data_IF_342518818298
#
_entry.id   IF_342518818298
#
_cell.length_a   1.000
_cell.length_b   1.000
_cell.length_c   1.000
_cell.angle_alpha   90.00
_cell.angle_beta   90.00
_cell.angle_gamma   90.00
#
_symmetry.space_group_name_H-M   'P 1'
#
loop_
_entity.id
_entity.type
_entity.pdbx_description
1 polymer ?
#
# COMPACT_ATOMS: atom_id res chain seq x y z
N UNK A 1 6.09 20.41 -20.85
CA UNK A 1 7.24 20.71 -20.37
C UNK A 1 8.57 19.87 -20.26
N UNK A 2 9.50 20.27 -20.98
CA UNK A 2 10.50 19.26 -20.57
C UNK A 2 10.89 18.83 -19.60
N UNK A 3 11.26 17.51 -19.49
CA UNK A 3 12.09 16.89 -18.14
C UNK A 3 13.58 16.73 -18.85
N UNK A 4 14.29 17.43 -17.66
CA UNK A 4 16.03 17.09 -18.10
C UNK A 4 16.07 15.91 -17.72
N UNK A 5 17.54 15.21 -18.11
CA UNK A 5 18.36 14.24 -18.09
C UNK A 5 18.07 12.97 -16.99
N UNK A 6 17.60 12.06 -17.64
CA UNK A 6 17.37 10.53 -16.65
C UNK A 6 18.91 10.20 -17.37
N UNK A 7 19.84 9.99 -16.30
CA UNK A 7 20.65 8.92 -16.33
C UNK A 7 20.03 7.63 -16.24
N UNK A 8 20.05 7.00 -17.34
CA UNK A 8 19.81 5.71 -17.64
C UNK A 8 21.14 5.09 -17.53
N UNK A 9 20.91 4.66 -15.88
CA UNK A 9 21.76 3.36 -15.71
C UNK A 9 21.98 2.20 -16.81
N UNK A 10 22.34 2.23 -17.75
CA UNK A 10 22.84 1.25 -18.84
C UNK A 10 23.75 -0.02 -17.77
N UNK A 11 22.41 -1.17 -17.27
CA UNK A 11 23.46 -2.34 -16.34
C UNK A 11 24.82 -2.97 -17.65
N UNK A 12 24.56 -2.65 -18.50
CA UNK A 12 25.57 -3.37 -19.75
C UNK A 12 27.45 -3.01 -19.91
N UNK A 13 27.81 -1.84 -19.11
CA UNK A 13 29.32 -2.12 -19.24
C UNK A 13 30.17 -1.90 -17.26
N UNK A 14 30.37 -2.91 -17.02
CA UNK A 14 31.14 -3.10 -15.71
C UNK A 14 30.96 -4.73 -15.37
N UNK A 15 32.11 -5.53 -16.16
CA UNK A 15 33.71 -5.23 -16.88
C UNK A 15 33.85 -6.27 -17.62
N UNK A 16 34.60 -6.48 -18.49
CA UNK A 16 34.88 -6.98 -19.65
C UNK A 16 36.42 -6.67 -19.35
N UNK A 17 37.31 -7.46 -18.55
CA UNK A 17 38.32 -7.13 -18.74
C UNK A 17 39.23 -8.57 -17.65
N UNK A 18 38.59 -9.68 -18.06
CA UNK A 18 39.69 -11.40 -18.18
C UNK A 18 39.90 -12.06 -19.73
N UNK A 19 40.30 -11.39 -20.26
CA UNK A 19 41.01 -11.87 -21.10
C UNK A 19 41.63 -13.45 -21.02
N UNK A 20 40.96 -14.63 -20.91
CA UNK A 20 42.04 -15.92 -20.92
C UNK A 20 43.21 -15.45 -22.38
N UNK A 21 44.26 -15.03 -21.60
CA UNK A 21 45.48 -15.86 -22.65
C UNK A 21 46.28 -16.96 -22.10
N UNK A 22 45.86 -17.55 -22.94
CA UNK A 22 46.11 -18.88 -22.77
C UNK A 22 47.89 -19.13 -23.51
N UNK A 23 48.71 -18.48 -22.78
CA UNK A 23 50.06 -19.26 -22.89
C UNK A 23 50.21 -20.13 -22.04
N UNK A 24 50.98 -20.99 -22.65
CA UNK A 24 50.80 -22.64 -22.31
C UNK A 24 52.13 -22.43 -21.79
N UNK A 25 52.57 -22.28 -20.33
CA UNK A 25 54.24 -22.16 -19.87
C UNK A 25 54.14 -24.17 -19.46
N UNK A 26 54.96 -24.57 -20.19
CA UNK A 26 55.70 -25.68 -19.81
C UNK A 26 56.75 -25.74 -18.87
N UNK A 27 56.82 -27.18 -18.04
CA UNK A 27 56.84 -27.84 -17.18
C UNK A 27 57.07 -27.42 -15.61
N UNK A 28 56.11 -27.86 -15.13
CA UNK A 28 56.29 -28.60 -13.61
C UNK A 28 55.81 -30.04 -13.48
N UNK A 29 55.76 -30.82 -12.55
CA UNK A 29 55.17 -32.18 -12.89
C UNK A 29 54.09 -32.31 -11.97
N UNK A 30 53.08 -32.92 -12.24
CA UNK A 30 51.96 -33.16 -11.35
C UNK A 30 51.87 -34.04 -10.44
N UNK A 31 51.91 -33.25 -9.09
CA UNK A 31 51.88 -34.74 -7.57
C UNK A 31 50.51 -34.97 -8.44
N UNK A 32 50.38 -36.09 -8.31
CA UNK A 32 49.25 -37.32 -7.64
C UNK A 32 48.65 -37.12 -6.61
N UNK A 33 47.89 -36.18 -6.32
CA UNK A 33 47.14 -36.70 -4.99
C UNK A 33 45.79 -37.37 -5.67
N UNK A 34 46.07 -38.47 -4.81
CA UNK A 34 44.67 -39.34 -5.22
C UNK A 34 43.50 -38.92 -4.30
N UNK A 35 42.59 -37.83 -4.75
CA UNK A 35 41.34 -37.93 -4.30
C UNK A 35 40.38 -39.10 -5.00
N UNK A 36 40.03 -39.75 -4.19
CA UNK A 36 38.83 -41.04 -4.47
C UNK A 36 37.33 -39.99 -4.68
N UNK A 37 37.39 -39.36 -5.85
CA UNK A 37 36.10 -38.91 -6.59
C UNK A 37 35.03 -39.53 -6.39
N UNK A 38 34.50 -39.69 -5.42
CA UNK A 38 32.80 -39.63 -5.27
C UNK A 38 32.27 -39.68 -6.55
N UNK A 39 31.77 -40.41 -7.38
CA UNK A 39 31.10 -39.76 -8.56
C UNK A 39 29.42 -39.41 -8.61
N UNK A 40 29.83 -37.89 -7.66
CA UNK A 40 28.58 -37.20 -7.71
C UNK A 40 28.30 -35.87 -8.52
N UNK A 41 27.30 -36.52 -9.00
CA UNK A 41 26.64 -35.67 -10.07
C UNK A 41 27.34 -34.01 -10.29
N UNK A 42 27.80 -34.07 -11.12
CA UNK A 42 28.32 -32.35 -11.37
C UNK A 42 27.50 -31.48 -11.29
N UNK A 43 27.23 -30.65 -10.75
CA UNK A 43 25.42 -29.72 -10.82
C UNK A 43 25.89 -29.25 -12.12
N UNK A 44 24.61 -29.33 -12.47
CA UNK A 44 24.21 -28.80 -14.17
C UNK A 44 24.71 -27.22 -14.34
N UNK A 45 25.22 -26.77 -15.24
CA UNK A 45 25.44 -25.56 -15.43
C UNK A 45 24.80 -25.16 -16.26
N UNK A 46 24.14 -25.72 -17.15
CA UNK A 46 22.92 -25.18 -18.42
C UNK A 46 21.77 -25.90 -18.10
N UNK A 47 20.38 -25.11 -18.50
CA UNK A 47 19.04 -25.17 -18.64
C UNK A 47 18.27 -25.48 -19.63
N UNK A 48 17.62 -26.17 -20.11
CA UNK A 48 16.84 -25.90 -21.64
C UNK A 48 15.91 -24.63 -21.34
N UNK A 49 15.45 -24.05 -22.23
CA UNK A 49 14.60 -23.05 -22.39
C UNK A 49 13.17 -23.65 -21.87
N UNK A 50 12.90 -24.83 -22.09
CA UNK A 50 11.96 -25.64 -21.61
C UNK A 50 11.40 -26.07 -20.59
N UNK A 51 12.66 -26.59 -19.87
CA UNK A 51 13.14 -26.37 -18.46
C UNK A 51 12.81 -25.24 -17.47
N UNK A 52 13.80 -23.95 -17.95
CA UNK A 52 13.38 -22.38 -17.37
C UNK A 52 11.70 -22.07 -17.27
N UNK A 53 11.39 -22.47 -18.84
CA UNK A 53 9.81 -22.48 -18.51
C UNK A 53 8.82 -22.78 -17.93
N UNK A 54 8.85 -24.38 -17.46
CA UNK A 54 8.76 -24.65 -16.40
C UNK A 54 8.99 -24.43 -15.07
N UNK A 55 10.11 -24.25 -14.73
CA UNK A 55 10.28 -23.27 -13.58
C UNK A 55 9.99 -22.04 -13.24
N UNK A 56 9.51 -21.54 -14.14
CA UNK A 56 9.13 -20.13 -13.89
C UNK A 56 7.25 -19.84 -14.33
N UNK A 57 6.70 -21.07 -14.33
CA UNK A 57 5.00 -21.41 -14.60
C UNK A 57 4.63 -20.85 -16.42
N UNK A 58 6.14 -20.56 -17.21
CA UNK A 58 5.76 -19.86 -18.27
C UNK A 58 5.52 -20.74 -19.23
N UNK A 59 4.60 -20.24 -20.50
CA UNK A 59 4.30 -21.08 -22.08
C UNK A 59 5.64 -20.83 -22.93
N UNK A 60 5.44 -21.94 -23.57
CA UNK A 60 6.46 -21.58 -24.62
C UNK A 60 6.42 -20.83 -25.65
N UNK A 61 5.75 -19.79 -25.30
CA UNK A 61 6.18 -18.38 -26.78
C UNK A 61 6.78 -17.36 -25.34
N UNK A 62 6.26 -17.25 -24.62
CA UNK A 62 6.78 -16.53 -22.91
C UNK A 62 8.20 -17.02 -22.69
N UNK A 63 8.65 -18.19 -22.53
CA UNK A 63 9.52 -18.69 -22.15
C UNK A 63 11.09 -18.12 -23.68
N UNK A 64 10.67 -18.13 -24.35
CA UNK A 64 11.25 -18.19 -25.57
C UNK A 64 11.45 -16.41 -25.45
N UNK A 65 10.66 -15.40 -25.65
CA UNK A 65 10.52 -13.71 -25.38
C UNK A 65 11.09 -14.04 -24.09
N UNK A 66 10.96 -14.59 -23.14
CA UNK A 66 12.28 -13.78 -21.98
C UNK A 66 13.56 -14.17 -22.36
N UNK A 67 13.96 -14.69 -23.27
CA UNK A 67 15.34 -15.33 -23.48
C UNK A 67 15.89 -14.68 -24.23
N UNK A 68 14.95 -13.83 -25.21
CA UNK A 68 15.08 -12.83 -26.69
C UNK A 68 15.22 -11.46 -25.78
N UNK A 69 15.32 -11.27 -24.30
CA UNK A 69 14.84 -9.96 -23.30
C UNK A 69 16.59 -9.47 -23.32
N UNK A 70 17.06 -10.88 -23.18
CA UNK A 70 19.46 -10.67 -23.31
C UNK A 70 19.05 -10.52 -21.62
N UNK A 71 18.46 -10.77 -20.55
CA UNK A 71 18.42 -10.67 -19.30
C UNK A 71 19.81 -11.09 -18.55
N UNK A 72 19.75 -12.66 -19.03
CA UNK A 72 20.66 -13.58 -18.82
C UNK A 72 21.29 -14.37 -19.58
N UNK A 73 22.46 -14.92 -19.63
CA UNK A 73 23.26 -15.63 -20.17
C UNK A 73 23.06 -16.78 -21.49
N UNK A 74 22.85 -16.97 -22.55
CA UNK A 74 22.52 -18.50 -23.36
C UNK A 74 23.68 -18.00 -23.95
N UNK A 75 23.74 -20.33 -24.49
CA UNK A 75 24.73 -20.54 -24.92
C UNK A 75 24.19 -21.42 -26.35
N UNK A 76 24.44 -21.95 -27.04
CA UNK A 76 24.29 -23.04 -28.06
C UNK A 76 25.33 -24.23 -27.89
N UNK A 77 24.50 -25.70 -27.63
CA UNK A 77 24.72 -26.83 -27.13
C UNK A 77 24.40 -27.76 -28.17
N UNK A 78 24.55 -28.35 -29.16
CA UNK A 78 25.05 -29.07 -30.00
C UNK A 78 23.62 -28.39 -31.17
N UNK A 79 23.63 -27.05 -31.29
CA UNK A 79 22.58 -26.77 -32.48
C UNK A 79 21.50 -26.11 -31.37
N UNK A 80 21.03 -26.55 -29.79
CA UNK A 80 20.04 -26.06 -29.16
C UNK A 80 20.58 -25.14 -28.12
N UNK A 81 19.69 -23.69 -27.94
CA UNK A 81 19.59 -22.91 -27.02
C UNK A 81 19.90 -23.64 -25.77
N UNK A 82 20.59 -23.25 -24.95
CA UNK A 82 20.84 -23.43 -23.42
C UNK A 82 20.59 -22.29 -22.49
N UNK A 83 20.29 -22.03 -21.35
CA UNK A 83 19.95 -20.99 -20.45
C UNK A 83 21.40 -21.24 -19.55
N UNK A 84 22.03 -20.28 -19.37
CA UNK A 84 23.23 -20.24 -18.08
C UNK A 84 22.81 -20.13 -16.88
N UNK A 85 22.88 -20.95 -15.86
CA UNK A 85 21.57 -21.38 -14.58
C UNK A 85 22.08 -20.15 -13.93
N UNK A 86 23.74 -19.97 -13.96
CA UNK A 86 24.02 -19.53 -12.48
C UNK A 86 23.76 -17.46 -12.91
N UNK A 87 23.83 -17.00 -14.43
CA UNK A 87 23.42 -15.82 -14.57
C UNK A 87 21.82 -15.81 -15.14
N UNK A 88 21.08 -16.66 -15.02
CA UNK A 88 19.72 -16.65 -14.86
C UNK A 88 19.20 -16.88 -13.35
N UNK A 89 19.92 -17.25 -12.32
CA UNK A 89 19.97 -16.89 -10.45
C UNK A 89 20.28 -15.52 -10.29
N UNK A 90 21.06 -14.78 -11.02
CA UNK A 90 21.89 -14.10 -10.42
C UNK A 90 20.16 -12.54 -11.42
N UNK A 91 20.04 -12.88 -12.49
CA UNK A 91 18.75 -12.37 -12.74
C UNK A 91 17.81 -12.54 -12.27
N UNK A 92 17.43 -13.35 -11.56
CA UNK A 92 16.19 -13.57 -10.79
C UNK A 92 16.15 -13.27 -9.58
N UNK A 93 17.39 -13.30 -8.65
CA UNK A 93 17.46 -12.62 -7.37
C UNK A 93 17.27 -10.81 -7.51
N UNK A 94 17.81 -10.44 -8.61
CA UNK A 94 17.62 -8.67 -9.24
C UNK A 94 16.16 -8.55 -10.23
N UNK A 95 15.30 -9.25 -10.07
CA UNK A 95 13.98 -8.71 -10.70
C UNK A 95 12.57 -9.10 -9.69
N UNK A 96 11.51 -8.71 -10.15
CA UNK A 96 10.27 -8.69 -9.31
C UNK A 96 9.05 -9.33 -9.85
N UNK A 97 9.14 -9.65 -11.38
CA UNK A 97 7.89 -9.63 -11.98
C UNK A 97 7.85 -11.46 -12.14
N UNK A 98 8.52 -12.27 -12.34
CA UNK A 98 8.94 -13.58 -12.68
C UNK A 98 8.99 -14.65 -10.98
N UNK A 99 8.21 -15.56 -11.24
CA UNK A 99 8.20 -16.10 -9.94
C UNK A 99 8.38 -17.61 -10.50
N UNK A 100 9.06 -18.33 -9.58
CA UNK A 100 9.27 -20.29 -9.52
C UNK A 100 7.76 -20.14 -9.00
N UNK A 101 7.86 -21.86 -9.80
CA UNK A 101 6.16 -22.45 -9.31
C UNK A 101 6.91 -22.87 -8.05
N UNK A 102 7.16 -23.79 -7.55
CA UNK A 102 7.82 -24.01 -6.21
C UNK A 102 9.39 -23.68 -6.08
N UNK A 103 9.43 -22.47 -5.81
CA UNK A 103 10.65 -21.70 -5.52
C UNK A 103 11.10 -20.90 -4.30
N UNK A 104 11.87 -20.13 -4.29
CA UNK A 104 12.14 -19.11 -3.51
C UNK A 104 11.33 -17.37 -4.67
N UNK A 105 10.68 -16.71 -3.45
CA UNK A 105 10.18 -15.83 -4.35
C UNK A 105 11.45 -14.25 -5.06
N UNK A 106 10.94 -13.93 -6.17
CA UNK A 106 11.97 -13.30 -6.92
C UNK A 106 12.67 -12.06 -6.25
N UNK A 107 13.59 -11.15 -6.37
CA UNK A 107 13.99 -10.41 -5.76
C UNK A 107 15.09 -10.20 -4.63
N UNK A 108 15.94 -11.49 -4.29
CA UNK A 108 16.29 -12.00 -2.98
C UNK A 108 17.12 -10.80 -2.86
N UNK A 109 18.05 -10.23 -3.45
CA UNK A 109 19.02 -9.50 -4.06
C UNK A 109 18.73 -8.14 -4.08
N UNK A 110 17.77 -7.84 -4.61
CA UNK A 110 16.90 -6.39 -4.72
C UNK A 110 16.14 -6.22 -2.90
N UNK A 111 15.54 -7.50 -2.10
CA UNK A 111 15.42 -6.63 -1.00
C UNK A 111 16.29 -6.21 0.10
N UNK A 112 17.49 -6.41 -0.40
CA UNK A 112 18.48 -6.23 0.61
C UNK A 112 19.29 -5.44 0.35
N UNK A 113 19.41 -4.93 -1.01
CA UNK A 113 19.87 -3.45 -1.75
C UNK A 113 18.60 -2.40 -1.94
N UNK A 114 17.64 -2.76 -1.80
CA UNK A 114 16.47 -1.48 -2.13
C UNK A 114 15.10 -1.84 -1.16
N UNK A 115 14.64 -0.47 -0.42
CA UNK A 115 13.12 -0.78 -0.70
C UNK A 115 12.07 -0.60 -1.51
N UNK A 116 10.68 -1.03 -1.71
CA UNK A 116 9.56 -1.03 -2.55
C UNK A 116 9.11 0.12 -1.54
N UNK A 117 8.27 1.15 -2.38
CA UNK A 117 7.56 2.06 -1.83
C UNK A 117 6.59 1.64 -0.66
N UNK A 118 5.99 0.18 -1.04
CA UNK A 118 5.45 -0.41 -0.33
C UNK A 118 5.96 -0.83 1.22
N UNK A 119 6.96 -1.41 0.95
CA UNK A 119 8.29 -1.79 2.13
C UNK A 119 8.28 -0.34 3.40
N UNK A 120 8.38 1.02 2.63
CA UNK A 120 9.15 1.99 3.75
C UNK A 120 7.52 2.69 4.10
N UNK A 121 6.23 2.40 3.31
CA UNK A 121 5.29 2.80 3.97
C UNK A 121 4.53 1.65 4.57
N UNK A 122 5.35 0.35 5.06
CA UNK A 122 4.62 -0.56 6.28
C UNK A 122 5.47 0.07 7.26
N UNK A 123 6.67 -0.28 6.96
CA UNK A 123 7.78 0.38 7.92
C UNK A 123 7.22 2.14 8.86
N UNK A 124 7.05 2.95 8.19
CA UNK A 124 6.63 4.14 9.01
C UNK A 124 5.04 4.32 9.02
N UNK A 125 4.16 3.56 8.78
CA UNK A 125 3.03 3.46 9.08
C UNK A 125 2.39 4.44 8.27
N UNK A 126 2.85 4.92 6.61
CA UNK A 126 2.00 6.21 5.70
C UNK A 126 1.59 5.55 4.78
N UNK A 127 1.30 6.30 3.68
CA UNK A 127 0.78 5.49 2.75
C UNK A 127 1.57 5.30 1.49
N UNK A 128 1.50 4.61 0.89
CA UNK A 128 2.51 4.40 -0.19
C UNK A 128 2.81 5.44 -1.29
N UNK A 129 1.55 6.40 -1.71
CA UNK A 129 1.78 7.91 -2.56
C UNK A 129 2.69 8.54 -1.81
N UNK A 130 2.60 8.79 -0.57
CA UNK A 130 3.15 10.11 0.53
C UNK A 130 4.59 9.40 0.63
N UNK A 131 5.26 8.21 0.47
CA UNK A 131 6.84 7.95 0.53
C UNK A 131 7.40 8.50 -0.60
N UNK A 132 6.75 8.52 -1.91
CA UNK A 132 7.19 8.86 -3.31
C UNK A 132 7.53 10.83 -3.21
N UNK A 133 6.56 11.00 -2.51
CA UNK A 133 6.79 12.66 -2.18
C UNK A 133 7.69 12.93 -1.25
N UNK A 134 7.95 12.04 -0.35
CA UNK A 134 8.75 11.79 0.85
C UNK A 134 10.12 11.62 0.79
N UNK A 135 10.16 11.06 -0.40
CA UNK A 135 11.83 10.88 -0.17
C UNK A 135 12.22 11.40 -2.03
N UNK A 136 11.31 12.00 -2.70
CA UNK A 136 11.20 12.79 -2.95
C UNK A 136 12.25 14.33 -2.39
N UNK A 137 11.44 14.65 -1.63
CA UNK A 137 11.76 15.87 -0.74
C UNK A 137 12.68 15.69 0.42
N UNK A 138 13.23 14.36 0.83
CA UNK A 138 14.18 13.45 0.75
C UNK A 138 15.69 13.76 0.18
N UNK A 139 15.23 14.01 -0.97
CA UNK A 139 16.49 13.73 -2.09
C UNK A 139 17.25 12.71 -2.65
N UNK A 140 16.46 11.28 -1.71
CA UNK A 140 16.61 10.03 -1.62
C UNK A 140 16.41 9.63 -3.51
N UNK A 141 17.82 9.18 -4.20
CA UNK A 141 17.07 8.98 -5.69
C UNK A 141 16.33 7.32 -5.52
N UNK A 142 15.19 7.26 -6.73
CA UNK A 142 14.95 5.84 -6.76
C UNK A 142 15.57 5.03 -7.71
N UNK A 143 16.11 3.94 -8.04
CA UNK A 143 16.58 3.03 -8.79
C UNK A 143 15.47 2.53 -9.59
N UNK A 144 14.92 1.86 -11.02
CA UNK A 144 14.54 1.64 -11.64
C UNK A 144 14.67 -0.05 -12.07
N UNK A 145 13.68 -0.59 -11.67
CA UNK A 145 13.60 -2.32 -11.59
C UNK A 145 12.56 -2.72 -12.30
N UNK A 146 12.39 -3.34 -13.54
CA UNK A 146 11.32 -3.78 -14.73
C UNK A 146 10.46 -2.46 -14.22
N UNK A 147 10.54 -1.10 -14.53
CA UNK A 147 9.72 0.29 -14.68
C UNK A 147 9.31 0.67 -13.21
N UNK A 148 9.49 -0.25 -12.10
CA UNK A 148 9.15 -0.01 -10.83
C UNK A 148 10.17 0.73 -10.02
N UNK A 149 9.71 1.38 -9.55
CA UNK A 149 10.97 2.41 -8.54
C UNK A 149 11.75 1.67 -7.29
N UNK A 150 12.12 1.76 -6.97
CA UNK A 150 12.59 1.25 -5.52
C UNK A 150 14.30 2.46 -5.14
N UNK A 151 14.03 2.23 -3.83
CA UNK A 151 14.75 3.19 -3.09
C UNK A 151 15.95 2.39 -2.59
N UNK A 152 16.73 2.90 -2.67
CA UNK A 152 18.71 2.20 -1.72
C UNK A 152 18.52 2.08 -0.47
N UNK A 153 18.41 1.01 0.06
CA UNK A 153 18.58 1.06 1.69
C UNK A 153 19.66 1.99 2.26
N UNK A 154 20.70 1.97 1.74
CA UNK A 154 21.55 3.19 2.48
C UNK A 154 20.68 4.40 2.81
N UNK A 155 20.68 5.02 1.49
CA UNK A 155 19.91 5.89 1.25
C UNK A 155 18.95 6.41 1.90
N UNK A 156 18.16 5.46 2.20
CA UNK A 156 16.46 5.45 2.79
C UNK A 156 17.20 5.73 4.51
N UNK A 157 18.15 4.42 4.78
CA UNK A 157 18.74 4.44 6.20
C UNK A 157 19.46 5.78 6.74
N UNK A 158 20.39 5.83 5.50
CA UNK A 158 21.45 7.53 5.88
C UNK A 158 19.62 9.30 6.63
N UNK A 159 18.86 9.03 5.39
CA UNK A 159 18.10 9.86 5.96
C UNK A 159 17.08 9.60 6.66
N UNK A 160 16.68 8.25 7.40
CA UNK A 160 15.84 7.95 8.31
C UNK A 160 16.76 8.40 9.77
N UNK A 161 18.22 8.43 9.91
CA UNK A 161 18.73 8.57 10.77
C UNK A 161 18.78 10.39 10.74
N UNK A 162 18.26 10.74 10.28
CA UNK A 162 18.75 12.65 10.22
C UNK A 162 17.17 12.98 10.45
N UNK A 163 16.35 12.21 10.13
CA UNK A 163 14.76 12.82 10.22
C UNK A 163 14.30 12.51 12.19
N UNK A 164 13.48 13.44 12.32
CA UNK A 164 12.80 13.32 13.56
C UNK A 164 11.23 12.71 13.75
N UNK A 165 10.36 12.81 12.50
CA UNK A 165 8.80 12.82 12.65
C UNK A 165 8.71 11.28 12.59
N UNK A 166 9.37 10.80 11.75
CA UNK A 166 8.78 9.21 11.36
C UNK A 166 9.45 8.62 12.35
N UNK A 167 9.09 7.10 11.95
CA UNK A 167 9.26 5.86 13.31
C UNK A 167 9.25 4.67 12.58
N UNK A 168 9.61 3.61 12.66
CA UNK A 168 9.41 2.22 12.11
C UNK A 168 9.21 2.26 13.38
N UNK A 169 8.54 0.24 13.50
CA UNK A 169 8.39 -0.17 14.47
C UNK A 169 8.94 -0.35 15.62
N UNK A 170 10.09 -0.85 15.34
CA UNK A 170 11.18 -0.43 16.56
C UNK A 170 11.27 0.46 17.44
N UNK A 171 11.62 1.87 16.72
CA UNK A 171 11.16 3.22 17.88
C UNK A 171 9.97 2.81 18.20
N UNK A 172 8.68 2.62 18.23
CA UNK A 172 7.38 2.79 18.52
C UNK A 172 7.39 1.81 19.66
N UNK A 173 8.15 0.70 19.42
CA UNK A 173 8.14 -0.61 20.59
C UNK A 173 8.78 0.17 21.56
N UNK A 174 10.53 0.63 21.32
CA UNK A 174 11.16 1.62 22.42
C UNK A 174 10.55 2.74 23.12
N UNK A 175 9.43 3.29 22.66
CA UNK A 175 8.65 4.51 23.38
C UNK A 175 7.47 4.39 23.84
N UNK A 176 7.28 3.04 23.71
CA UNK A 176 5.68 2.41 24.20
C UNK A 176 5.81 2.68 25.63
N UNK A 177 6.68 2.17 26.18
CA UNK A 177 6.22 2.80 27.61
C UNK A 177 6.32 4.35 28.11
N UNK A 178 6.80 5.12 27.47
CA UNK A 178 6.69 6.73 27.60
C UNK A 178 5.39 6.95 26.90
N UNK A 179 5.05 6.58 25.64
CA UNK A 179 3.99 7.16 25.30
C UNK A 179 2.75 6.45 26.11
N UNK A 180 2.48 5.01 27.12
CA UNK A 180 1.68 4.38 27.93
C UNK A 180 1.71 5.74 28.99
N UNK A 181 2.99 6.28 29.64
CA UNK A 181 2.90 7.16 30.97
C UNK A 181 2.87 8.30 30.60
N UNK A 182 2.78 8.66 29.26
CA UNK A 182 2.57 10.53 29.24
C UNK A 182 1.16 10.22 28.27
N UNK A 183 0.64 11.89 28.16
CA UNK A 183 -0.27 12.14 27.36
C UNK A 183 -0.20 13.03 26.70
N UNK A 184 -0.84 13.15 24.96
CA UNK A 184 -0.69 14.52 24.51
C UNK A 184 -1.32 15.89 24.51
N UNK A 185 -0.88 16.78 23.89
CA UNK A 185 -1.64 18.10 24.11
C UNK A 185 -3.34 18.16 23.73
N UNK A 186 -3.55 17.22 22.62
CA UNK A 186 -5.12 17.18 22.36
C UNK A 186 -6.06 16.09 23.50
N UNK A 187 -5.23 15.15 24.67
CA UNK A 187 -5.48 14.66 25.09
C UNK A 187 -5.49 15.47 26.60
N UNK A 188 -4.88 15.95 27.16
CA UNK A 188 -5.34 16.76 27.97
C UNK A 188 -5.89 17.92 27.90
N UNK A 189 -6.21 18.53 26.65
CA UNK A 189 -7.08 19.26 25.97
C UNK A 189 -8.48 18.95 26.86
N UNK A 190 -8.55 17.46 26.26
CA UNK A 190 -10.13 16.26 25.92
C UNK A 190 -10.49 16.47 27.55
N UNK A 191 -9.19 16.06 27.96
CA UNK A 191 -9.30 16.11 29.70
C UNK A 191 -10.26 16.72 30.23
N UNK A 192 -9.37 17.95 30.16
CA UNK A 192 -9.81 19.17 30.89
C UNK A 192 -11.17 20.26 30.04
N UNK A 193 -11.91 19.41 28.99
CA UNK A 193 -12.96 19.80 28.38
C UNK A 193 -12.54 21.24 28.11
N UNK A 194 -11.04 21.45 27.62
CA UNK A 194 -10.97 22.55 26.66
C UNK A 194 -10.31 22.55 25.49
N UNK A 195 -10.18 23.82 24.64
CA UNK A 195 -9.49 23.70 23.78
C UNK A 195 -8.23 23.76 23.70
N UNK A 196 -7.43 22.96 22.53
CA UNK A 196 -5.75 23.16 22.55
C UNK A 196 -4.72 23.98 22.84
N UNK A 197 -5.90 25.12 22.67
CA UNK A 197 -5.07 26.43 22.99
C UNK A 197 -4.51 26.67 24.00
N UNK A 198 -5.51 26.57 24.95
CA UNK A 198 -5.57 26.54 26.62
C UNK A 198 -4.40 25.57 27.32
N UNK A 199 -4.55 24.69 26.64
CA UNK A 199 -3.28 24.09 26.83
C UNK A 199 -1.91 24.55 26.80
N UNK A 200 -1.51 24.99 25.53
CA UNK A 200 -0.46 25.92 25.56
C UNK A 200 -0.25 26.51 26.18
N UNK A 201 -1.61 27.36 26.94
CA UNK A 201 -1.16 29.35 27.63
C UNK A 201 -1.03 28.58 29.34
N UNK A 202 -1.52 27.12 29.24
CA UNK A 202 -1.05 26.66 30.72
C UNK A 202 0.31 26.06 31.02
N UNK A 203 0.73 25.41 29.86
CA UNK A 203 2.47 25.13 29.69
C UNK A 203 3.24 26.20 29.74
N UNK A 204 2.59 27.76 29.39
CA UNK A 204 3.47 28.71 28.82
C UNK A 204 3.13 30.19 31.19
N UNK A 205 2.25 29.17 31.35
CA UNK A 205 2.24 30.07 32.84
C UNK A 205 3.29 29.43 33.79
N UNK A 206 3.27 30.21 35.01
CA UNK A 206 4.64 29.82 35.92
C UNK A 206 4.43 28.48 36.44
N UNK A 207 3.17 27.94 37.28
CA UNK A 207 2.78 26.94 37.79
C UNK A 207 2.68 26.11 36.91
N UNK A 208 2.58 26.08 35.23
CA UNK A 208 2.45 24.81 34.33
C UNK A 208 3.94 24.77 34.08
N UNK A 209 4.85 25.94 34.21
CA UNK A 209 6.68 25.78 33.71
C UNK A 209 7.04 24.50 34.71
N UNK A 210 6.67 25.21 36.14
CA UNK A 210 7.24 24.35 37.07
C UNK A 210 6.89 22.76 37.33
N UNK A 211 5.52 22.86 37.50
CA UNK A 211 4.99 21.38 37.80
C UNK A 211 4.77 20.90 36.67
N UNK A 212 5.00 21.02 35.68
CA UNK A 212 4.15 20.28 33.83
C UNK A 212 5.91 19.75 33.83
N UNK A 213 6.15 18.35 33.28
CA UNK A 213 7.12 18.02 32.58
C UNK A 213 6.76 17.43 31.38
N UNK A 214 7.52 17.86 30.19
CA UNK A 214 7.56 18.09 29.43
C UNK A 214 8.61 16.56 28.25
N UNK A 215 8.12 15.72 27.60
CA UNK A 215 8.84 15.16 26.97
C UNK A 215 8.71 15.37 25.53
N UNK A 216 9.94 14.86 24.37
CA UNK A 216 9.58 14.73 22.93
C UNK A 216 9.61 13.40 22.78
N UNK A 217 8.43 12.63 21.93
CA UNK A 217 8.52 11.26 21.42
C UNK A 217 8.17 11.62 20.32
N UNK A 218 9.08 11.45 19.13
CA UNK A 218 8.76 11.31 17.48
C UNK A 218 8.35 12.79 17.34
N UNK A 219 9.04 14.15 17.42
CA UNK A 219 8.85 15.25 16.73
C UNK A 219 7.64 16.16 17.93
N UNK A 220 6.88 15.44 18.85
CA UNK A 220 5.98 15.68 19.32
C UNK A 220 6.25 15.79 20.78
N UNK A 221 5.25 17.14 21.29
CA UNK A 221 5.57 17.33 22.82
C UNK A 221 4.74 16.32 23.29
N UNK A 222 4.91 15.99 24.67
CA UNK A 222 3.87 15.32 25.77
C UNK A 222 3.91 15.50 27.33
N UNK A 223 3.29 14.88 27.82
CA UNK A 223 3.32 16.02 29.39
C UNK A 223 3.34 14.20 30.13
N UNK A 224 4.29 14.05 30.96
CA UNK A 224 3.96 12.77 31.80
C UNK A 224 2.96 12.82 32.57
N UNK A 225 1.81 11.54 32.84
CA UNK A 225 0.70 11.94 33.59
C UNK A 225 0.96 12.22 35.08
N UNK A 226 1.80 11.63 35.65
CA UNK A 226 2.36 11.62 37.18
C UNK A 226 2.32 13.60 36.97
N UNK A 227 3.29 14.18 36.60
CA UNK A 227 3.36 15.76 36.46
C UNK A 227 1.82 16.34 36.25
N UNK A 228 1.07 16.21 35.50
CA UNK A 228 -0.26 16.77 35.10
C UNK A 228 -1.19 16.47 36.40
N UNK A 229 -1.50 14.86 37.37
CA UNK A 229 -1.61 15.26 38.19
C UNK A 229 -1.10 16.14 39.65
N UNK A 230 -0.16 16.00 39.18
CA UNK A 230 0.73 16.92 40.62
C UNK A 230 0.33 18.76 40.29
N UNK A 231 0.21 19.31 39.26
CA UNK A 231 0.04 20.38 38.76
C UNK A 231 -1.86 20.53 39.08
N UNK A 232 -2.41 19.26 38.24
CA UNK A 232 -4.34 19.16 38.64
C UNK A 232 -4.15 19.65 40.05
N UNK A 233 -4.03 18.46 40.97
CA UNK A 233 -4.29 18.71 42.46
C UNK A 233 -3.77 20.27 43.07
N UNK A 234 -2.85 21.02 42.69
CA UNK A 234 -2.09 22.26 42.95
C UNK A 234 -3.45 23.79 42.57
N UNK A 235 -4.45 23.18 41.56
CA UNK A 235 -5.34 24.49 40.77
C UNK A 235 -6.30 24.25 40.90
N UNK A 236 -7.89 24.97 40.97
CA UNK A 236 -9.08 24.68 41.12
C UNK A 236 -9.74 25.64 40.09
N UNK A 237 -8.96 26.02 38.71
CA UNK A 237 -9.53 26.61 37.42
C UNK A 237 -10.10 25.89 36.77
N UNK A 238 -9.21 24.64 36.39
CA UNK A 238 -9.84 23.60 35.12
C UNK A 238 -9.81 22.39 36.14
N UNK A 239 -11.13 22.70 35.45
CA UNK A 239 -11.65 20.79 36.31
C UNK A 239 -12.20 19.90 35.07
N UNK A 240 -11.29 18.32 34.83
CA UNK A 240 -12.24 17.37 34.55
C UNK A 240 -13.58 17.98 34.30
N UNK A 241 -14.06 17.17 33.54
CA UNK A 241 -15.81 17.15 33.21
C UNK A 241 -16.25 16.04 34.18
N UNK A 242 -15.66 15.23 35.04
CA UNK A 242 -16.36 14.87 36.59
C UNK A 242 -16.53 15.54 37.77
N UNK A 243 -15.19 16.61 37.76
CA UNK A 243 -14.87 17.41 39.00
C UNK A 243 -15.94 18.76 38.64
N UNK A 244 -16.47 18.66 37.48
CA UNK A 244 -17.19 20.18 37.49
C UNK A 244 -18.44 20.04 38.04
N UNK A 245 -19.16 20.83 38.38
CA UNK A 245 -20.27 21.11 39.43
C UNK A 245 -21.65 20.42 38.63
N UNK A 246 -22.51 19.72 39.74
CA UNK A 246 -23.76 18.93 38.50
C UNK A 246 -24.46 20.23 37.35
N UNK A 247 -24.74 19.60 36.21
CA UNK A 247 -25.42 20.67 34.98
C UNK A 247 -24.29 21.40 34.16
N UNK A 248 -23.36 21.32 34.57
CA UNK A 248 -22.50 21.79 33.32
C UNK A 248 -22.22 20.54 32.68
N UNK A 249 -22.50 21.21 31.29
CA UNK A 249 -22.71 20.31 30.12
C UNK A 249 -21.15 20.52 29.48
N UNK A 250 -20.79 19.37 29.05
CA UNK A 250 -19.51 19.22 28.34
C UNK A 250 -19.50 19.61 27.23
N UNK A 251 -18.33 20.56 27.04
CA UNK A 251 -18.29 21.64 25.47
C UNK A 251 -17.66 20.79 24.48
N UNK A 252 -16.76 20.34 24.86
CA UNK A 252 -15.85 19.54 23.65
C UNK A 252 -16.42 17.81 23.90
N UNK A 253 -16.04 17.15 22.17
CA UNK A 253 -16.29 15.90 21.82
C UNK A 253 -15.22 14.86 22.64
N UNK A 254 -15.77 13.61 23.45
CA UNK A 254 -15.04 13.10 23.48
C UNK A 254 -14.27 11.97 22.79
N UNK A 255 -12.90 11.51 23.67
CA UNK A 255 -12.17 10.34 21.96
C UNK A 255 -13.21 9.39 21.15
N UNK A 256 -13.61 8.95 22.74
CA UNK A 256 -15.23 7.96 22.48
C UNK A 256 -16.03 8.23 21.88
N UNK A 257 -16.51 9.64 21.67
CA UNK A 257 -17.70 10.50 20.62
C UNK A 257 -17.20 10.23 19.32
N UNK A 258 -16.02 10.48 18.84
CA UNK A 258 -14.93 10.65 17.90
C UNK A 258 -14.91 9.51 16.88
N UNK A 259 -14.64 7.86 18.42
CA UNK A 259 -14.82 6.90 17.24
C UNK A 259 -15.82 6.12 17.18
N UNK A 260 -17.11 6.40 17.80
CA UNK A 260 -18.69 5.94 17.64
C UNK A 260 -18.98 6.57 16.28
N UNK A 261 -18.39 7.57 15.55
CA UNK A 261 -18.40 7.81 14.25
C UNK A 261 -17.79 6.96 13.50
N UNK A 262 -17.09 6.23 13.68
CA UNK A 262 -16.21 5.31 13.41
C UNK A 262 -16.60 3.86 13.12
N UNK A 263 -17.41 3.62 13.61
CA UNK A 263 -18.22 2.44 13.92
C UNK A 263 -19.30 2.26 12.20
N UNK A 264 -18.14 1.97 11.98
CA UNK A 264 -18.32 0.87 10.07
C UNK A 264 -19.52 1.17 9.94
N UNK A 265 -19.61 1.78 8.54
CA UNK A 265 -20.86 1.99 7.84
C UNK A 265 -21.12 0.47 7.27
N UNK A 266 -20.60 -0.54 8.10
CA UNK A 266 -20.99 -1.73 8.07
C UNK A 266 -22.57 -2.44 7.63
N UNK A 267 -22.95 -2.11 6.55
CA UNK A 267 -24.40 -2.00 6.11
C UNK A 267 -24.70 -0.89 5.23
N UNK A 268 -24.50 -2.19 4.20
CA UNK A 268 -25.34 -1.32 2.55
C UNK A 268 -26.32 -0.78 2.96
N UNK A 269 -26.80 0.64 3.18
CA UNK A 269 -28.06 0.84 3.59
C UNK A 269 -28.81 0.50 2.54
N UNK A 270 -29.62 -0.48 2.87
CA UNK A 270 -30.86 -0.88 1.75
C UNK A 270 -31.61 0.33 1.50
N UNK A 271 -31.51 1.31 0.14
CA UNK A 271 -32.14 2.57 -0.30
C UNK A 271 -33.83 1.96 -0.12
N UNK A 272 -34.43 2.61 1.07
CA UNK A 272 -35.50 2.61 1.16
C UNK A 272 -35.94 3.12 0.00
N UNK A 273 -36.69 2.86 -0.92
CA UNK A 273 -37.50 3.49 -2.72
C UNK A 273 -38.49 3.95 -1.32
N UNK A 274 -38.32 5.51 -1.91
CA UNK A 274 -39.40 5.91 -1.78
C UNK A 274 -40.25 6.46 -2.94
N UNK A 275 -41.64 5.71 -2.37
CA UNK A 275 -42.68 6.00 -3.59
C UNK A 275 -43.38 6.95 -3.94
N UNK A 276 -43.49 7.74 -5.16
CA UNK A 276 -43.87 8.80 -5.84
C UNK A 276 -45.25 9.28 -5.45
N UNK A 277 -45.71 7.84 -4.80
CA UNK A 277 -47.58 8.43 -4.07
C UNK A 277 -48.46 8.76 -5.65
N UNK A 278 -48.22 8.58 -6.70
CA UNK A 278 -49.25 8.71 -7.53
C UNK A 278 -49.53 7.42 -8.52
N UNK A 279 -50.92 6.62 -8.29
CA UNK A 279 -51.29 5.95 -8.86
C UNK A 279 -51.02 5.42 -10.35
N UNK A 280 -50.96 6.15 -11.02
CA UNK A 280 -51.11 6.36 -12.66
C UNK A 280 -49.85 5.88 -13.21
N UNK A 281 -48.16 7.04 -12.48
CA UNK A 281 -47.44 6.49 -13.03
C UNK A 281 -46.36 6.25 -12.22
N UNK A 282 -45.51 5.38 -12.42
CA UNK A 282 -44.43 5.10 -11.82
C UNK A 282 -42.79 6.21 -11.88
N UNK A 283 -41.79 5.59 -10.73
CA UNK A 283 -40.60 6.44 -10.99
C UNK A 283 -39.58 4.69 -11.70
N UNK A 284 -38.62 5.45 -12.21
CA UNK A 284 -37.68 4.54 -12.64
C UNK A 284 -37.26 3.41 -11.72
N UNK A 285 -37.37 3.58 -10.30
CA UNK A 285 -37.32 3.00 -9.30
C UNK A 285 -37.47 1.78 -8.66
N UNK A 286 -39.76 2.81 -8.33
CA UNK A 286 -40.56 1.63 -8.48
C UNK A 286 -41.19 1.14 -9.85
N UNK A 287 -40.47 0.92 -10.70
CA UNK A 287 -40.71 0.35 -12.10
C UNK A 287 -39.78 -0.83 -12.05
N UNK A 288 -38.21 -0.40 -11.58
CA UNK A 288 -37.03 -1.85 -11.14
C UNK A 288 -37.91 -2.39 -10.44
N UNK A 289 -38.45 -1.94 -9.39
CA UNK A 289 -38.86 -2.69 -7.93
C UNK A 289 -40.34 -3.41 -8.74
N UNK A 290 -40.72 -2.96 -9.18
CA UNK A 290 -42.08 -4.12 -9.52
C UNK A 290 -42.12 -5.17 -11.02
N UNK A 291 -40.53 -4.83 -11.79
CA UNK A 291 -39.91 -5.59 -12.58
C UNK A 291 -39.10 -6.66 -11.82
N UNK A 292 -39.01 -6.58 -10.71
CA UNK A 292 -37.79 -7.14 -9.82
C UNK A 292 -36.44 -6.91 -10.78
N UNK A 293 -36.26 -5.82 -10.96
CA UNK A 293 -34.64 -5.75 -11.73
C UNK A 293 -34.42 -4.54 -11.60
N UNK A 294 -32.51 -4.46 -11.94
CA UNK A 294 -32.34 -3.26 -12.09
C UNK A 294 -32.60 -1.73 -12.63
N UNK A 295 -31.96 -0.42 -11.60
CA UNK A 295 -33.03 0.59 -12.50
C UNK A 295 -31.97 1.05 -13.90
N UNK A 296 -31.32 0.60 -14.22
CA UNK A 296 -30.60 0.56 -15.70
C UNK A 296 -30.84 -0.42 -16.66
N UNK A 297 -31.59 -1.58 -16.13
CA UNK A 297 -32.49 -2.22 -17.00
C UNK A 297 -33.89 -1.57 -17.41
N UNK A 298 -34.62 -0.71 -16.51
CA UNK A 298 -35.75 -0.10 -17.10
C UNK A 298 -34.98 1.17 -17.97
N UNK A 299 -33.92 1.66 -17.70
CA UNK A 299 -33.29 2.68 -18.78
C UNK A 299 -33.43 2.41 -19.66
N UNK A 300 -32.85 0.71 -20.18
CA UNK A 300 -32.48 0.18 -21.30
C UNK A 300 -33.77 0.13 -22.37
N UNK A 301 -34.44 -0.29 -21.38
CA UNK A 301 -36.32 -0.45 -22.01
C UNK A 301 -36.58 0.76 -22.50
N UNK A 302 -36.53 1.71 -21.68
CA UNK A 302 -36.97 3.13 -22.32
C UNK A 302 -36.22 3.36 -23.43
N UNK A 303 -35.27 3.37 -23.68
CA UNK A 303 -33.90 3.78 -24.86
C UNK A 303 -34.64 3.09 -25.85
N UNK A 304 -35.04 1.57 -26.08
CA UNK A 304 -35.87 0.84 -26.68
C UNK A 304 -36.90 0.77 -27.28
N UNK A 305 -37.69 1.71 -26.69
CA UNK A 305 -38.58 2.13 -26.89
C UNK A 305 -40.21 1.17 -26.47
N UNK A 306 -40.03 0.46 -25.58
CA UNK A 306 -40.25 -0.95 -25.22
C UNK A 306 -41.86 -0.54 -25.03
N UNK A 307 -42.04 0.90 -23.99
CA UNK A 307 -43.28 1.04 -23.56
C UNK A 307 -42.75 2.58 -23.58
N UNK A 308 -43.66 3.30 -23.60
CA UNK A 308 -44.09 5.34 -23.27
C UNK A 308 -43.19 5.79 -21.78
N UNK A 309 -42.81 6.61 -22.24
CA UNK A 309 -42.04 7.47 -20.64
C UNK A 309 -42.24 8.69 -21.02
N UNK A 310 -42.35 9.53 -20.15
CA UNK A 310 -43.03 10.97 -20.00
C UNK A 310 -41.38 11.99 -19.27
N UNK A 311 -40.81 12.14 -19.80
CA UNK A 311 -39.66 13.32 -19.84
C UNK A 311 -40.31 14.95 -19.11
N UNK A 312 -40.57 14.89 -18.17
CA UNK A 312 -40.65 16.23 -17.22
C UNK A 312 -39.78 17.16 -16.81
N UNK A 313 -38.40 16.28 -16.90
CA UNK A 313 -36.88 17.58 -16.96
C UNK A 313 -36.25 16.33 -17.29
N UNK A 314 -34.85 17.12 -17.83
CA UNK A 314 -33.92 16.22 -17.74
C UNK A 314 -33.31 15.26 -17.05
N UNK A 315 -33.69 15.38 -15.82
CA UNK A 315 -33.26 14.39 -14.68
C UNK A 315 -34.77 13.71 -14.38
N UNK A 316 -36.02 14.26 -14.04
CA UNK A 316 -37.13 13.51 -14.17
C UNK A 316 -37.92 12.78 -15.16
N UNK A 317 -38.11 11.58 -14.86
CA UNK A 317 -38.85 10.50 -16.19
C UNK A 317 -39.93 10.00 -14.83
N UNK A 318 -41.06 9.65 -15.96
CA UNK A 318 -42.27 9.17 -15.36
C UNK A 318 -42.94 8.10 -16.32
N UNK A 319 -43.11 6.76 -15.89
CA UNK A 319 -43.71 5.68 -16.82
C UNK A 319 -44.98 5.39 -16.70
N UNK A 320 -46.12 5.46 -17.73
CA UNK A 320 -47.47 5.24 -17.19
C UNK A 320 -47.75 4.19 -16.82
N UNK A 321 -48.45 3.90 -15.57
CA UNK A 321 -47.91 2.52 -14.51
C UNK A 321 -49.16 1.34 -16.07
N UNK A 322 -49.83 1.50 -16.61
CA UNK A 322 -50.97 0.82 -17.22
C UNK A 322 -49.97 0.49 -17.96
N UNK A 323 -49.56 0.61 -18.98
CA UNK A 323 -48.70 0.43 -20.43
C UNK A 323 -47.27 0.06 -19.97
N UNK A 324 -46.71 0.14 -18.64
CA UNK A 324 -45.88 -0.79 -17.62
C UNK A 324 -45.98 -2.18 -17.75
N UNK A 325 -46.97 -2.30 -16.66
CA UNK A 325 -47.78 -3.40 -16.49
C UNK A 325 -48.45 -4.37 -17.10
N UNK A 326 -48.26 -3.53 -18.64
CA UNK A 326 -49.63 -4.82 -20.05
C UNK A 326 -47.62 -5.12 -20.73
N UNK A 327 -47.35 -4.48 -20.33
CA UNK A 327 -45.44 -4.83 -21.24
C UNK A 327 -45.27 -6.08 -20.37
N UNK A 328 -44.95 -5.75 -18.45
CA UNK A 328 -44.54 -6.69 -18.11
C UNK A 328 -45.11 -8.51 -18.14
N UNK A 329 -46.54 -8.03 -18.59
CA UNK A 329 -46.81 -9.48 -18.56
C UNK A 329 -46.80 -9.84 -20.22
N UNK A 330 -46.54 -8.99 -21.07
CA UNK A 330 -46.04 -9.77 -22.58
C UNK A 330 -44.62 -9.97 -22.71
N UNK A 331 -43.85 -9.97 -21.15
CA UNK A 331 -42.38 -10.77 -20.79
C UNK A 331 -42.72 -11.97 -20.59
N UNK A 332 -43.64 -11.75 -19.59
CA UNK A 332 -44.17 -13.00 -18.95
C UNK A 332 -44.64 -14.57 -19.77
N UNK A 333 -45.46 -14.14 -20.56
CA UNK A 333 -46.35 -14.95 -21.62
C UNK A 333 -45.47 -15.45 -22.99
N UNK A 334 -43.77 -14.88 -23.07
CA UNK A 334 -42.86 -15.01 -24.00
C UNK A 334 -42.10 -15.58 -22.94
N UNK A 335 -41.84 -16.17 -21.56
CA UNK A 335 -40.93 -16.99 -20.30
C UNK A 335 -41.19 -18.65 -20.61
N UNK A 336 -42.87 -18.89 -20.82
CA UNK A 336 -43.65 -20.30 -20.62
C UNK A 336 -43.40 -20.06 -22.22
#
# INVERSE_FOLDING_TARGET
>A
MAFPDIYRIDILKVTAEIRYSGARLKGLAPIYIREEYSMGAHPKTTMSVREMGKLLGLKKVESYWLVHKEYFDTILVNGKMRVVIESFEHWYAGQVKYRKVNGEPPGKRLRQESYSARDIAGMLQISEMYVYELMKAAGVKPVLVDYWQRFPKEAFDEWYTHQTRYRNQADRERDAEIEENTMSMPDMARLLDVPRNIVYHILRSSPGQELLEVVIVGDRKRITKSSFERWYSSQTRYLKPEDQPKGVPRKYKSYADSLAKKKVASGRKVKEVHFSGNPDYLTVSEAALAAKTNTQTIHYWIKHNRFPALRISPTTLRIPRAEFEEYLNTISERRD
#
